data_IF_236232988039
#
_entry.id   IF_236232988039
#
_cell.length_a   1.000
_cell.length_b   1.000
_cell.length_c   1.000
_cell.angle_alpha   90.00
_cell.angle_beta   90.00
_cell.angle_gamma   90.00
#
_symmetry.space_group_name_H-M   'P 1'
#
loop_
_entity.id
_entity.type
_entity.pdbx_description
1 polymer ?
#
# COMPACT_ATOMS: atom_id res chain seq x y z
N UNK A 1 -1.97 21.73 6.18
CA UNK A 1 -0.72 22.22 6.69
C UNK A 1 -0.16 20.46 6.14
N UNK A 2 1.61 20.59 5.83
CA UNK A 2 1.93 19.45 5.07
C UNK A 2 2.51 18.87 6.43
N UNK A 3 3.44 17.58 6.24
CA UNK A 3 4.05 16.93 7.03
C UNK A 3 5.16 17.28 7.65
N UNK A 4 5.54 17.98 6.98
CA UNK A 4 7.02 19.02 7.74
C UNK A 4 6.28 19.81 8.63
N UNK A 5 5.03 20.42 8.59
CA UNK A 5 5.22 21.67 9.26
C UNK A 5 4.15 20.71 10.16
N UNK A 6 3.54 19.54 10.46
CA UNK A 6 3.53 18.94 11.68
C UNK A 6 3.88 18.77 12.36
N UNK A 7 5.01 17.52 12.06
CA UNK A 7 6.15 17.52 12.59
C UNK A 7 6.45 18.61 13.48
N UNK A 8 7.44 19.57 13.18
CA UNK A 8 7.74 21.09 13.33
C UNK A 8 6.90 21.53 14.59
N UNK A 9 6.00 21.89 14.51
CA UNK A 9 4.68 22.30 15.03
C UNK A 9 4.59 21.14 16.44
N UNK A 10 4.53 20.03 16.36
CA UNK A 10 4.69 19.25 17.48
C UNK A 10 6.02 19.37 18.24
N UNK A 11 7.03 19.81 17.78
CA UNK A 11 8.14 20.03 18.24
C UNK A 11 9.39 18.78 17.62
N UNK A 12 8.78 18.07 17.03
CA UNK A 12 9.85 17.27 16.27
C UNK A 12 10.80 17.55 15.08
N UNK A 13 12.11 17.07 15.60
CA UNK A 13 13.18 17.27 15.03
C UNK A 13 14.51 16.58 14.85
N UNK A 14 15.94 17.11 15.12
CA UNK A 14 16.90 16.42 15.74
C UNK A 14 17.01 15.66 16.56
N UNK A 15 17.27 14.16 16.33
CA UNK A 15 17.34 13.18 17.84
C UNK A 15 16.24 12.38 17.52
N UNK A 16 15.12 13.20 17.15
CA UNK A 16 14.11 11.96 17.45
C UNK A 16 13.92 11.15 15.92
N UNK A 17 12.95 9.95 16.11
CA UNK A 17 12.76 9.38 14.94
C UNK A 17 11.42 8.96 14.74
N UNK A 18 11.13 8.78 13.93
CA UNK A 18 9.69 8.83 12.87
C UNK A 18 9.41 7.87 12.31
N UNK A 19 8.41 7.37 12.98
CA UNK A 19 8.24 5.67 11.86
C UNK A 19 7.32 5.95 10.77
N UNK A 20 7.71 5.23 10.02
CA UNK A 20 6.86 5.50 8.78
C UNK A 20 6.86 3.94 7.70
N UNK A 21 5.87 3.69 6.54
CA UNK A 21 5.84 2.38 5.93
C UNK A 21 6.85 2.36 4.75
N UNK A 22 7.38 1.38 4.60
CA UNK A 22 8.48 1.25 3.69
C UNK A 22 7.83 0.87 2.74
N UNK A 23 6.82 0.74 2.45
CA UNK A 23 5.27 0.53 1.11
C UNK A 23 5.01 1.84 0.70
N UNK A 24 5.83 2.21 -0.38
CA UNK A 24 5.02 3.73 -0.93
C UNK A 24 6.28 4.16 -1.70
N UNK A 25 6.06 5.47 -2.09
CA UNK A 25 7.03 6.07 -2.44
C UNK A 25 7.97 6.89 -1.54
N UNK A 26 9.35 7.80 -1.30
CA UNK A 26 10.36 8.36 -0.69
C UNK A 26 9.88 9.69 0.30
N UNK A 27 8.81 10.26 -0.76
CA UNK A 27 8.55 11.53 -0.26
C UNK A 27 8.07 11.70 1.22
N UNK A 28 7.57 10.60 1.39
CA UNK A 28 7.06 10.43 3.49
C UNK A 28 8.49 10.33 4.06
N UNK A 29 9.66 9.84 3.60
CA UNK A 29 10.26 9.73 4.19
C UNK A 29 11.82 11.15 4.08
N UNK A 30 11.55 11.28 2.98
CA UNK A 30 12.20 12.94 3.14
C UNK A 30 11.27 14.23 3.48
N UNK A 31 10.36 14.25 3.83
CA UNK A 31 9.71 14.87 4.89
C UNK A 31 9.72 14.71 5.78
N UNK A 32 10.34 13.23 6.52
CA UNK A 32 10.69 13.19 7.90
C UNK A 32 12.19 13.86 7.65
N UNK A 33 13.08 13.69 7.12
CA UNK A 33 14.69 14.19 6.64
C UNK A 33 14.48 15.60 6.71
N UNK A 34 13.43 16.34 5.99
CA UNK A 34 13.35 17.91 5.87
C UNK A 34 12.58 18.41 7.56
N UNK A 35 11.74 17.56 8.08
CA UNK A 35 11.72 18.06 9.34
C UNK A 35 13.13 18.12 10.27
N UNK A 36 13.49 17.59 9.73
CA UNK A 36 15.23 17.00 10.97
C UNK A 36 14.97 15.79 11.42
N UNK A 37 14.15 14.68 11.29
CA UNK A 37 13.86 13.96 12.08
C UNK A 37 14.36 12.63 11.43
N UNK A 38 14.45 11.58 11.93
CA UNK A 38 15.17 9.74 11.20
C UNK A 38 13.73 9.50 10.80
N UNK A 39 13.49 8.80 9.86
CA UNK A 39 12.76 7.97 9.34
C UNK A 39 13.58 6.62 9.33
N UNK A 40 11.86 5.81 10.48
CA UNK A 40 12.53 4.29 11.15
C UNK A 40 11.50 3.79 10.31
N UNK A 41 11.86 2.71 9.21
CA UNK A 41 10.71 2.06 8.64
C UNK A 41 10.17 0.95 9.44
N UNK A 42 8.97 0.42 9.43
CA UNK A 42 7.82 -0.82 9.27
C UNK A 42 7.20 -1.25 8.78
N UNK A 43 7.13 -2.93 9.52
CA UNK A 43 6.36 -3.28 7.79
C UNK A 43 5.29 -3.70 8.06
N UNK A 44 4.29 -3.75 7.21
CA UNK A 44 2.59 -3.84 6.90
C UNK A 44 2.09 -4.91 7.27
N UNK A 45 0.50 -4.76 7.29
CA UNK A 45 -0.01 -6.01 7.17
C UNK A 45 -0.21 -6.41 5.42
N UNK A 46 -0.01 -8.12 5.67
CA UNK A 46 -0.05 -7.96 4.44
C UNK A 46 -1.56 -7.63 3.21
N UNK A 47 -3.01 -7.93 4.05
CA UNK A 47 -3.93 -7.87 3.56
C UNK A 47 -4.10 -6.17 3.77
N UNK A 48 -3.95 -5.28 4.30
CA UNK A 48 -4.30 -4.30 4.01
C UNK A 48 -3.17 -2.93 3.61
N UNK A 49 -1.88 -3.59 3.46
CA UNK A 49 -0.53 -2.36 3.14
C UNK A 49 -0.53 -1.11 3.58
N UNK A 50 -1.41 -1.45 4.94
CA UNK A 50 -0.77 -0.16 5.85
C UNK A 50 -0.05 -0.69 6.82
N UNK A 51 0.24 0.37 7.58
CA UNK A 51 1.25 -0.77 8.99
C UNK A 51 0.80 -1.25 9.65
N UNK A 52 1.63 -2.15 10.10
CA UNK A 52 0.81 -3.06 11.33
C UNK A 52 1.85 -2.34 12.52
N UNK A 53 0.40 -2.97 13.37
CA UNK A 53 0.90 -2.15 15.00
C UNK A 53 2.15 -3.03 15.34
N UNK A 54 1.91 -4.36 15.32
CA UNK A 54 3.00 -4.92 15.95
C UNK A 54 4.36 -5.08 15.51
N UNK A 55 4.49 -4.88 14.26
CA UNK A 55 5.86 -4.17 13.53
C UNK A 55 6.04 -2.85 14.48
N UNK A 56 5.30 -1.65 14.00
CA UNK A 56 5.80 -0.23 14.69
C UNK A 56 6.10 -0.21 16.06
N UNK A 57 5.23 -1.38 16.98
CA UNK A 57 5.82 -1.65 18.36
C UNK A 57 7.21 -1.95 18.14
N UNK A 58 7.27 -3.00 17.67
CA UNK A 58 8.94 -3.93 17.59
C UNK A 58 10.31 -2.89 17.23
N UNK A 59 10.08 -2.15 16.08
CA UNK A 59 10.63 -0.99 15.77
C UNK A 59 10.87 0.33 16.54
N UNK A 60 9.81 0.88 17.68
CA UNK A 60 9.60 1.66 18.19
C UNK A 60 11.05 2.03 19.71
N UNK A 61 11.67 2.84 19.34
CA UNK A 61 12.72 3.41 20.52
C UNK A 61 12.48 4.51 21.29
N UNK A 62 12.96 4.45 22.42
CA UNK A 62 12.52 5.81 23.23
C UNK A 62 13.48 6.97 22.71
N UNK A 63 13.68 6.93 21.56
CA UNK A 63 14.06 8.05 20.88
C UNK A 63 12.73 8.29 19.32
N UNK A 64 11.95 7.39 19.11
CA UNK A 64 10.39 7.59 18.36
C UNK A 64 9.65 8.53 18.90
N UNK A 65 9.41 9.27 18.18
CA UNK A 65 8.22 10.70 18.88
C UNK A 65 7.10 10.41 17.98
N UNK A 66 6.98 10.07 16.77
CA UNK A 66 5.63 10.04 15.67
C UNK A 66 5.99 8.52 15.08
N UNK A 67 4.80 8.43 14.90
CA UNK A 67 4.02 7.78 13.55
C UNK A 67 3.93 7.87 12.73
N UNK A 68 3.93 7.97 11.23
CA UNK A 68 2.84 8.21 9.99
C UNK A 68 2.40 7.45 9.40
N UNK A 69 0.75 7.52 9.81
CA UNK A 69 -0.18 6.34 9.21
C UNK A 69 -0.20 6.94 7.94
N UNK A 70 -0.60 6.02 6.38
CA UNK A 70 -0.83 6.16 5.60
C UNK A 70 -1.61 5.04 5.03
N UNK A 71 -2.55 5.88 4.66
CA UNK A 71 -4.41 5.03 3.93
C UNK A 71 -3.82 4.18 2.72
N UNK A 72 -3.82 3.50 2.49
CA UNK A 72 -3.25 3.04 0.94
C UNK A 72 -3.96 2.31 0.29
N UNK A 73 -4.19 2.80 -1.15
CA UNK A 73 -5.08 2.33 -2.27
C UNK A 73 -6.33 2.38 -1.93
N UNK A 74 -6.68 3.86 -1.18
CA UNK A 74 -8.26 3.78 -0.81
C UNK A 74 -8.48 3.04 0.43
N UNK A 75 -8.09 2.16 1.04
CA UNK A 75 -8.08 1.12 2.04
C UNK A 75 -7.49 2.42 3.47
N UNK A 76 -8.77 2.78 4.74
CA UNK A 76 -8.55 3.03 5.57
C UNK A 76 -7.60 1.76 6.72
N UNK A 77 -6.19 2.71 7.02
CA UNK A 77 -5.79 2.06 8.25
C UNK A 77 -5.89 1.64 9.10
N UNK A 78 -5.99 0.91 10.17
CA UNK A 78 -6.22 0.53 11.42
C UNK A 78 -5.66 1.29 12.58
N UNK A 79 -6.23 2.51 12.51
CA UNK A 79 -6.12 3.92 13.68
C UNK A 79 -6.29 3.29 14.86
N UNK A 80 -7.35 2.56 14.95
CA UNK A 80 -8.04 2.06 16.55
C UNK A 80 -6.37 1.40 17.68
N UNK A 81 -6.11 0.84 16.76
CA UNK A 81 -4.62 -0.13 17.24
C UNK A 81 -3.31 0.87 16.94
N UNK A 82 -3.06 1.59 16.03
CA UNK A 82 -2.14 2.23 16.44
C UNK A 82 -2.49 3.72 17.20
N UNK A 83 -3.73 4.25 17.10
CA UNK A 83 -3.58 4.64 18.19
C UNK A 83 -3.12 4.26 19.77
N UNK A 84 -3.86 3.10 20.37
CA UNK A 84 -3.68 2.51 21.40
C UNK A 84 -2.29 2.28 21.68
N UNK A 85 -1.63 1.76 20.55
CA UNK A 85 0.11 1.93 20.78
C UNK A 85 0.78 3.50 20.97
N UNK A 86 0.44 4.60 20.01
CA UNK A 86 0.50 5.47 20.43
C UNK A 86 0.30 6.00 21.69
N UNK A 87 -0.91 6.16 22.28
CA UNK A 87 -1.13 5.92 23.91
C UNK A 87 0.29 5.47 24.93
N UNK A 88 0.01 4.49 24.65
CA UNK A 88 0.78 3.27 25.26
C UNK A 88 2.19 3.85 25.46
N UNK A 89 3.05 4.41 23.93
CA UNK A 89 4.47 4.49 23.56
C UNK A 89 4.69 5.90 24.16
N UNK A 90 3.47 6.75 24.37
CA UNK A 90 3.80 8.59 23.98
C UNK A 90 3.90 8.75 23.03
N UNK A 91 3.43 8.15 21.75
CA UNK A 91 3.46 8.60 20.45
C UNK A 91 2.99 9.69 19.95
N UNK A 92 3.22 10.44 19.29
CA UNK A 92 2.01 11.04 18.03
C UNK A 92 1.82 10.09 17.06
N UNK A 93 0.43 10.06 16.66
CA UNK A 93 -0.16 9.27 15.43
C UNK A 93 -0.50 10.25 14.09
N UNK A 94 0.02 10.23 13.24
CA UNK A 94 -0.21 11.46 12.16
C UNK A 94 -1.06 10.57 11.36
N UNK A 95 -1.92 11.42 10.44
CA UNK A 95 -2.38 10.78 9.53
C UNK A 95 -1.84 11.59 8.47
N UNK A 96 -1.24 10.61 6.96
CA UNK A 96 -0.83 11.36 5.74
C UNK A 96 -1.96 10.66 4.68
N UNK A 97 -2.53 11.70 3.91
CA UNK A 97 -2.89 11.76 2.58
C UNK A 97 -4.13 11.27 2.99
N UNK A 98 -5.28 12.57 2.46
CA UNK A 98 -6.39 11.89 2.84
C UNK A 98 -7.07 12.14 1.27
N UNK A 99 -7.40 10.68 0.31
CA UNK A 99 -8.33 11.13 -0.74
C UNK A 99 -9.03 11.24 -0.89
N UNK A 100 -9.77 12.74 -1.14
CA UNK A 100 -11.25 13.18 -1.36
C UNK A 100 -11.88 12.89 -2.12
N UNK A 101 -11.89 11.71 -3.02
CA UNK A 101 -12.83 11.29 -4.02
C UNK A 101 -14.26 11.65 -4.24
N UNK A 102 -15.10 12.57 -5.18
CA UNK A 102 -15.85 12.71 -4.97
C UNK A 102 -16.89 11.42 -4.58
N UNK A 103 -18.34 11.45 -3.64
CA UNK A 103 -18.56 10.68 -3.41
C UNK A 103 -19.24 9.75 -4.47
N UNK A 104 -20.04 9.78 -5.33
CA UNK A 104 -20.84 9.17 -6.62
C UNK A 104 -19.35 8.68 -7.62
N UNK A 105 -18.00 8.72 -7.79
CA UNK A 105 -16.81 8.47 -7.96
C UNK A 105 -16.58 6.81 -6.88
N UNK A 106 -16.43 6.66 -5.48
CA UNK A 106 -16.34 6.05 -4.98
C UNK A 106 -17.45 4.94 -4.98
N UNK A 107 -18.42 5.32 -4.64
CA UNK A 107 -19.62 3.73 -5.37
C UNK A 107 -19.49 3.42 -6.08
N UNK A 108 -19.50 4.20 -7.22
CA UNK A 108 -18.57 3.54 -8.88
C UNK A 108 -17.87 2.32 -8.88
N UNK A 109 -16.39 2.78 -7.82
CA UNK A 109 -15.04 2.49 -8.00
C UNK A 109 -15.85 0.83 -6.93
N UNK A 110 -16.28 1.03 -5.69
CA UNK A 110 -16.88 0.20 -4.97
C UNK A 110 -18.12 -1.04 -5.78
N UNK A 111 -18.68 -0.82 -6.92
CA UNK A 111 -19.46 -1.58 -7.48
C UNK A 111 -18.53 -2.15 -8.41
N UNK A 112 -18.11 -1.75 -8.79
CA UNK A 112 -16.61 -2.32 -10.20
C UNK A 112 -16.01 -3.26 -8.98
N UNK A 113 -15.11 -2.92 -7.98
CA UNK A 113 -14.74 -3.81 -7.30
C UNK A 113 -15.36 -4.79 -6.72
N UNK A 114 -17.01 -5.31 -6.50
CA UNK A 114 -17.04 -6.13 -6.25
C UNK A 114 -17.68 -7.17 -7.40
N UNK A 115 -17.78 -6.22 -9.00
CA UNK A 115 -18.04 -7.20 -9.88
C UNK A 115 -16.28 -7.67 -10.24
N UNK A 116 -15.45 -7.56 -10.24
CA UNK A 116 -13.89 -8.06 -10.24
C UNK A 116 -13.82 -9.38 -9.10
N UNK A 117 -14.06 -8.89 -7.80
CA UNK A 117 -13.47 -9.85 -6.48
C UNK A 117 -14.92 -10.77 -6.91
N UNK A 118 -15.64 -11.06 -7.22
CA UNK A 118 -16.57 -12.24 -7.94
C UNK A 118 -15.92 -13.00 -9.17
N UNK A 119 -15.24 -12.44 -9.72
CA UNK A 119 -14.73 -12.96 -11.06
C UNK A 119 -13.59 -13.35 -11.45
N UNK A 120 -12.62 -12.64 -11.05
CA UNK A 120 -11.14 -12.55 -10.83
C UNK A 120 -10.62 -13.65 -10.66
N UNK A 121 -9.66 -14.78 -11.34
CA UNK A 121 -9.30 -16.24 -10.79
C UNK A 121 -7.77 -15.81 -11.11
N UNK A 122 -7.38 -17.01 -10.66
CA UNK A 122 -5.67 -16.43 -10.99
C UNK A 122 -4.80 -15.70 -10.16
N UNK A 123 -5.76 -14.76 -9.61
CA UNK A 123 -4.93 -13.39 -8.98
C UNK A 123 -5.37 -13.44 -7.29
N UNK A 124 -5.15 -12.87 -6.63
CA UNK A 124 -5.53 -12.60 -5.08
C UNK A 124 -6.39 -11.59 -5.11
N UNK A 125 -7.36 -11.42 -4.47
CA UNK A 125 -8.22 -9.81 -4.87
C UNK A 125 -7.95 -9.74 -3.48
N UNK A 126 -7.90 -7.88 -3.76
CA UNK A 126 -8.58 -7.38 -2.28
C UNK A 126 -9.40 -7.95 -1.40
N UNK A 127 -8.91 -7.46 0.24
CA UNK A 127 -9.97 -8.05 0.67
C UNK A 127 -10.86 -6.87 1.44
N UNK A 128 -12.02 -7.19 1.23
CA UNK A 128 -13.82 -6.37 1.57
C UNK A 128 -12.92 -5.73 2.21
N UNK A 129 -13.05 -4.51 3.07
CA UNK A 129 -13.04 -3.50 4.07
C UNK A 129 -14.35 -2.42 3.85
N UNK A 130 -14.61 -2.23 5.19
CA UNK A 130 -15.59 -0.59 4.97
C UNK A 130 -14.72 0.73 4.93
N UNK A 131 -15.40 1.19 4.15
CA UNK A 131 -14.83 2.64 3.95
C UNK A 131 -13.62 2.73 3.17
N UNK A 132 -13.21 1.08 2.87
CA UNK A 132 -12.34 1.35 1.10
C UNK A 132 -12.69 2.14 0.01
N UNK A 133 -12.49 2.62 -0.67
CA UNK A 133 -12.70 4.16 -1.48
C UNK A 133 -12.38 3.58 -3.20
N UNK A 134 -11.39 2.23 -2.67
CA UNK A 134 -10.63 1.99 -3.61
C UNK A 134 -9.96 2.77 -4.57
N UNK A 135 -9.12 3.48 -4.19
CA UNK A 135 -8.81 4.68 -5.17
C UNK A 135 -7.64 3.55 -6.02
N UNK A 136 -7.39 3.01 -5.50
CA UNK A 136 -6.87 1.90 -7.26
C UNK A 136 -7.38 0.42 -6.27
N UNK A 137 -7.26 -0.83 -7.46
CA UNK A 137 -7.81 -2.00 -7.32
C UNK A 137 -6.21 -2.79 -7.51
N UNK A 138 -5.57 -3.36 -6.30
CA UNK A 138 -4.40 -3.76 -5.96
C UNK A 138 -4.64 -5.08 -5.57
N UNK A 139 -4.19 -5.82 -6.98
CA UNK A 139 -4.82 -7.41 -6.79
C UNK A 139 -3.02 -8.35 -6.21
N UNK A 140 -2.67 -9.12 -5.83
CA UNK A 140 -1.26 -10.57 -5.91
C UNK A 140 -1.42 -10.77 -7.03
N UNK A 141 -0.37 -11.18 -7.68
CA UNK A 141 0.23 -12.45 -8.53
C UNK A 141 0.39 -13.25 -7.39
N UNK A 142 0.28 -14.07 -7.30
CA UNK A 142 0.96 -15.14 -6.46
C UNK A 142 2.24 -15.53 -7.28
N UNK A 143 3.42 -15.68 -6.78
CA UNK A 143 4.82 -16.12 -7.33
C UNK A 143 4.95 -17.35 -7.18
N UNK A 144 5.48 -18.54 -7.83
CA UNK A 144 5.70 -19.72 -7.15
C UNK A 144 7.23 -19.72 -7.28
N UNK A 145 8.01 -18.98 -6.38
CA UNK A 145 9.66 -18.66 -6.08
C UNK A 145 10.15 -17.45 -6.92
N UNK A 146 9.30 -16.97 -8.17
CA UNK A 146 9.47 -15.96 -9.16
C UNK A 146 8.61 -14.78 -9.35
N UNK A 147 9.13 -13.88 -9.78
CA UNK A 147 8.50 -12.45 -9.57
C UNK A 147 7.54 -13.20 -11.04
N UNK A 148 6.44 -13.87 -10.87
CA UNK A 148 5.52 -13.76 -12.31
C UNK A 148 4.94 -12.47 -12.53
N UNK A 149 4.99 -11.78 -11.53
CA UNK A 149 4.18 -10.28 -11.64
C UNK A 149 4.78 -9.22 -13.07
N UNK A 150 5.56 -9.86 -13.03
CA UNK A 150 5.76 -8.26 -14.32
C UNK A 150 5.76 -9.24 -15.70
N UNK A 151 5.51 -10.30 -15.54
CA UNK A 151 5.28 -11.22 -16.95
C UNK A 151 4.21 -10.92 -17.32
N UNK A 152 2.84 -11.20 -15.78
CA UNK A 152 1.51 -11.27 -15.74
C UNK A 152 1.02 -9.77 -16.15
N UNK A 153 2.05 -9.16 -16.02
CA UNK A 153 1.82 -7.15 -16.23
C UNK A 153 1.92 -7.24 -17.93
N UNK A 154 3.26 -7.81 -18.37
CA UNK A 154 3.35 -7.59 -19.60
C UNK A 154 2.27 -8.45 -20.47
N UNK A 155 1.82 -9.33 -20.11
CA UNK A 155 0.92 -10.07 -21.03
C UNK A 155 -0.14 -9.30 -20.71
N UNK A 156 -0.84 -9.07 -19.98
CA UNK A 156 -1.99 -8.41 -19.67
C UNK A 156 -2.63 -6.90 -20.74
N UNK A 157 -1.09 -6.36 -20.24
CA UNK A 157 -1.02 -5.56 -21.75
C UNK A 157 -1.15 -5.41 -22.77
N UNK A 158 -0.82 -6.71 -22.90
CA UNK A 158 -0.65 -7.31 -24.69
C UNK A 158 -2.29 -7.35 -24.98
N UNK A 159 -2.81 -7.36 -24.43
CA UNK A 159 -4.09 -7.62 -24.03
C UNK A 159 -4.78 -6.35 -24.51
N UNK A 160 -4.32 -5.59 -23.85
CA UNK A 160 -5.33 -3.93 -24.12
C UNK A 160 -5.58 -3.59 -22.20
N UNK A 161 -5.12 -4.33 -21.42
CA UNK A 161 -5.49 -3.86 -20.40
C UNK A 161 -4.33 -2.71 -19.58
N UNK A 162 -4.37 -1.98 -19.17
CA UNK A 162 -3.51 -1.08 -18.72
C UNK A 162 -3.62 -1.34 -17.32
N UNK A 163 -2.08 -1.54 -16.68
CA UNK A 163 -1.93 -1.84 -15.36
C UNK A 163 -0.90 -1.31 -14.95
N UNK A 164 -0.81 -1.19 -13.39
CA UNK A 164 0.95 -0.65 -13.45
C UNK A 164 1.54 -1.30 -11.74
N UNK A 165 2.67 -1.23 -11.55
CA UNK A 165 3.42 -1.93 -10.61
C UNK A 165 2.86 -0.92 -9.39
N UNK A 166 2.22 -0.68 -8.19
CA UNK A 166 2.04 0.23 -7.38
C UNK A 166 3.57 0.81 -6.87
N UNK A 167 4.35 -0.30 -6.33
CA UNK A 167 5.92 0.01 -5.56
C UNK A 167 6.79 -1.31 -6.25
N UNK A 168 7.75 -0.35 -6.88
CA UNK A 168 8.58 -0.92 -7.52
C UNK A 168 9.55 -1.47 -6.56
N UNK A 169 10.49 -0.27 -5.55
CA UNK A 169 11.43 -0.60 -4.71
C UNK A 169 10.60 -0.08 -3.09
N UNK A 170 10.80 -1.13 -2.53
CA UNK A 170 10.66 0.12 -0.93
C UNK A 170 11.32 0.71 -0.24
N UNK A 171 10.98 1.77 0.33
CA UNK A 171 11.77 3.03 0.37
C UNK A 171 13.41 2.54 1.23
N UNK A 172 13.01 1.75 2.28
CA UNK A 172 14.12 1.12 3.18
C UNK A 172 15.28 0.58 2.02
N UNK A 173 14.79 -0.06 0.72
CA UNK A 173 16.21 -0.51 -0.32
C UNK A 173 16.42 0.56 -1.19
N UNK A 174 16.14 1.66 -1.60
CA UNK A 174 16.18 3.12 -2.26
C UNK A 174 17.70 3.77 -1.49
N UNK A 175 18.77 3.92 -2.75
CA UNK A 175 20.29 4.25 -2.16
C UNK A 175 20.22 5.44 -1.05
N UNK A 176 19.25 6.27 -0.89
CA UNK A 176 19.24 7.17 0.05
C UNK A 176 18.75 6.80 1.31
N UNK A 177 17.81 5.90 1.55
CA UNK A 177 17.45 5.43 2.42
C UNK A 177 17.66 3.70 3.05
N UNK A 178 19.01 3.29 2.35
CA UNK A 178 18.81 2.25 2.50
C UNK A 178 19.45 2.12 4.01
N UNK A 179 18.36 0.68 4.27
CA UNK A 179 19.09 0.47 5.81
C UNK A 179 19.39 -1.27 6.15
N UNK A 180 19.91 -1.75 6.46
CA UNK A 180 19.82 -3.01 6.99
C UNK A 180 19.06 -3.57 7.91
N UNK A 181 17.59 -3.58 7.19
CA UNK A 181 16.18 -4.28 8.17
C UNK A 181 15.51 -5.22 7.23
N UNK A 182 15.21 -6.01 7.75
CA UNK A 182 14.21 -7.35 6.68
C UNK A 182 12.94 -7.11 7.51
N UNK A 183 12.17 -6.94 5.91
CA UNK A 183 10.77 -6.13 6.09
C UNK A 183 9.73 -7.01 5.26
N UNK A 184 9.27 -8.22 5.86
CA UNK A 184 9.31 -8.91 4.59
C UNK A 184 7.80 -9.59 3.83
N UNK A 185 6.97 -8.61 4.67
CA UNK A 185 5.68 -7.94 4.01
C UNK A 185 5.57 -6.81 3.40
N UNK A 186 5.98 -6.01 3.41
CA UNK A 186 6.65 -5.01 2.37
C UNK A 186 7.41 -5.53 1.13
N UNK A 187 8.20 -6.04 1.13
CA UNK A 187 9.20 -6.73 0.04
C UNK A 187 8.06 -7.82 -0.66
N UNK A 188 7.63 -8.58 0.00
CA UNK A 188 6.56 -9.44 -0.86
C UNK A 188 5.52 -9.15 -1.65
N UNK A 189 5.16 -7.49 -0.89
CA UNK A 189 3.95 -6.59 -1.62
C UNK A 189 4.28 -5.85 -3.17
N UNK A 190 5.83 -5.78 -2.54
CA UNK A 190 6.50 -5.04 -3.25
C UNK A 190 6.81 -5.85 -5.07
N UNK A 191 7.15 -7.19 -4.84
CA UNK A 191 7.12 -8.04 -5.65
C UNK A 191 5.80 -8.89 -6.37
N UNK A 192 4.79 -8.64 -5.44
CA UNK A 192 3.34 -9.96 -6.21
C UNK A 192 2.65 -8.65 -6.09
N UNK A 193 2.29 -7.37 -6.31
CA UNK A 193 1.07 -6.60 -5.83
C UNK A 193 1.20 -6.00 -7.50
N UNK A 194 0.05 -5.68 -8.38
CA UNK A 194 -0.57 -5.19 -9.31
C UNK A 194 -1.57 -4.56 -9.39
N UNK A 195 -2.00 -3.13 -9.61
CA UNK A 195 -2.87 -2.04 -9.53
C UNK A 195 -3.63 -2.28 -10.92
N UNK A 196 -4.92 -2.65 -10.83
CA UNK A 196 -5.75 -2.80 -12.18
C UNK A 196 -6.68 -1.78 -12.42
N UNK A 197 -7.14 -1.24 -13.59
CA UNK A 197 -7.66 0.12 -14.08
C UNK A 197 -9.21 -0.43 -12.86
N UNK A 198 -9.76 0.89 -12.37
CA UNK A 198 -11.21 0.98 -11.63
C UNK A 198 -11.84 2.23 -11.51
N UNK A 199 -11.39 3.02 -12.61
CA UNK A 199 -12.14 4.54 -12.75
C UNK A 199 -13.78 4.30 -12.60
N UNK A 200 -14.55 5.05 -11.89
CA UNK A 200 -15.77 4.96 -11.86
C UNK A 200 -16.49 5.04 -13.06
N UNK A 201 -15.80 5.76 -14.52
CA UNK A 201 -16.00 6.11 -15.47
C UNK A 201 -16.30 4.51 -16.56
N UNK A 202 -15.21 3.65 -15.78
CA UNK A 202 -15.43 2.46 -16.56
C UNK A 202 -16.57 1.90 -16.89
N UNK A 203 -16.97 1.33 -18.19
CA UNK A 203 -17.70 0.52 -18.93
C UNK A 203 -17.83 -1.26 -18.64
N UNK A 204 -19.54 -1.59 -18.01
CA UNK A 204 -19.23 -2.94 -18.31
C UNK A 204 -18.46 -3.82 -19.38
N UNK A 205 -18.32 -3.03 -20.36
CA UNK A 205 -17.40 -4.30 -21.68
C UNK A 205 -15.55 -3.68 -21.52
N UNK A 206 -15.43 -2.65 -20.66
CA UNK A 206 -14.07 -2.45 -20.39
C UNK A 206 -13.88 -3.84 -19.31
N UNK A 207 -15.14 -3.96 -18.34
CA UNK A 207 -14.73 -4.40 -17.24
C UNK A 207 -14.91 -6.18 -17.81
N UNK A 208 -15.85 -6.21 -18.24
CA UNK A 208 -15.37 -7.82 -18.93
C UNK A 208 -14.17 -8.04 -19.62
N UNK A 209 -13.49 -7.36 -20.52
CA UNK A 209 -12.33 -7.22 -20.72
C UNK A 209 -11.18 -7.33 -19.83
N UNK A 210 -11.36 -6.90 -19.21
CA UNK A 210 -10.31 -7.25 -17.86
C UNK A 210 -10.35 -8.96 -17.05
N UNK A 211 -11.63 -8.83 -16.91
CA UNK A 211 -11.84 -9.93 -16.10
C UNK A 211 -11.11 -11.12 -17.43
N UNK A 212 -11.57 -11.23 -18.48
CA UNK A 212 -11.34 -11.51 -19.55
C UNK A 212 -9.57 -12.10 -19.65
N UNK A 213 -8.87 -10.89 -20.01
CA UNK A 213 -7.47 -10.60 -20.30
C UNK A 213 -7.18 -11.39 -18.67
N UNK A 214 -7.41 -11.14 -17.77
CA UNK A 214 -6.68 -11.79 -16.62
C UNK A 214 -7.13 -13.04 -16.07
N UNK A 215 -8.44 -13.71 -16.65
CA UNK A 215 -8.46 -15.19 -16.48
C UNK A 215 -7.88 -16.00 -17.63
N UNK A 216 -7.39 -15.84 -18.67
CA UNK A 216 -6.68 -15.91 -19.71
C UNK A 216 -5.43 -16.77 -19.42
N UNK A 217 -5.05 -15.75 -18.32
CA UNK A 217 -3.31 -15.97 -17.50
C UNK A 217 -3.49 -16.45 -16.40
N UNK A 218 -4.36 -16.72 -15.35
CA UNK A 218 -4.65 -17.07 -14.26
C UNK A 218 -4.31 -18.68 -14.71
N UNK A 219 -4.81 -19.53 -15.81
CA UNK A 219 -4.25 -20.71 -15.36
C UNK A 219 -2.57 -20.98 -15.09
N UNK A 220 -2.33 -20.12 -15.79
CA UNK A 220 -0.33 -20.12 -15.98
C UNK A 220 0.17 -20.09 -14.71
N UNK A 221 -0.70 -19.52 -13.42
CA UNK A 221 0.34 -19.14 -12.84
C UNK A 221 -0.65 -20.35 -11.45
N UNK A 222 -1.01 -21.31 -11.52
CA UNK A 222 -1.48 -22.39 -11.06
C UNK A 222 -0.29 -23.61 -10.67
N UNK A 223 -0.12 -24.03 -9.75
CA UNK A 223 1.37 -24.77 -9.18
C UNK A 223 1.35 -26.01 -10.68
N UNK A 224 1.71 -26.37 -11.02
CA UNK A 224 2.20 -27.98 -11.66
C UNK A 224 1.99 -28.96 -10.23
N UNK A 225 0.99 -29.47 -9.84
CA UNK A 225 0.94 -30.43 -8.98
C UNK A 225 1.62 -31.38 -9.57
#
# INVERSE_FOLDING_TARGET
MGTVGMLKAAGIGLGDEVIVPAYGNADLADEVVLAGALPVFADIDPATYCLDATAVDAVATARTAAVIVVHRFGRPAELAQLGELGRRRGLLVLEHGESSAPYGEVARRQAHAKYLDGRLTGVRTPEPARGHTYQEYVVRVPGNGRPDRDAFARAIRGKGVDCRVPVKTPVHRLPEFRRNVVLPETERAADETLALPIQGSMTRRELQRLVSACNALGGLLQPAF
#
